data_IF_737453200873
#
_entry.id   IF_737453200873
#
_cell.length_a   1.000
_cell.length_b   1.000
_cell.length_c   1.000
_cell.angle_alpha   90.00
_cell.angle_beta   90.00
_cell.angle_gamma   90.00
#
_symmetry.space_group_name_H-M   'P 1'
#
loop_
_entity.id
_entity.type
_entity.pdbx_description
1 polymer ?
#
# COMPACT_ATOMS: atom_id res chain seq x y z
N UNK A 1 23.44 5.48 4.58
CA UNK A 1 22.73 5.49 2.92
C UNK A 1 21.93 4.39 3.72
N UNK A 2 22.20 3.08 3.19
CA UNK A 2 21.58 1.73 3.32
C UNK A 2 20.32 2.27 4.53
N UNK A 3 20.48 2.61 5.69
CA UNK A 3 19.56 2.37 6.43
C UNK A 3 18.16 3.83 6.10
N UNK A 4 18.58 4.85 5.61
CA UNK A 4 18.10 5.94 5.57
C UNK A 4 17.05 5.38 4.23
N UNK A 5 17.54 4.94 3.48
CA UNK A 5 16.61 4.29 2.15
C UNK A 5 15.48 3.16 2.60
N UNK A 6 15.84 2.30 3.69
CA UNK A 6 15.39 1.07 4.41
C UNK A 6 14.57 1.74 5.14
N UNK A 7 14.81 2.67 6.09
CA UNK A 7 13.60 3.43 6.70
C UNK A 7 12.76 4.50 6.11
N UNK A 8 12.80 4.79 4.80
CA UNK A 8 12.38 5.66 3.78
C UNK A 8 11.33 6.61 4.04
N UNK A 9 11.78 7.71 5.30
CA UNK A 9 10.89 8.67 5.35
C UNK A 9 10.49 9.58 4.51
N UNK A 10 8.99 9.88 4.52
CA UNK A 10 8.88 10.77 3.04
C UNK A 10 7.69 11.87 3.69
N UNK A 11 8.37 13.25 3.25
CA UNK A 11 6.96 13.85 3.58
C UNK A 11 6.26 14.12 2.19
N UNK A 12 4.67 14.41 1.99
CA UNK A 12 4.11 14.58 1.29
C UNK A 12 2.66 14.77 1.73
N UNK A 13 1.51 14.80 1.02
CA UNK A 13 0.43 15.05 0.92
C UNK A 13 -0.69 13.54 0.34
N UNK A 14 -1.46 13.41 1.45
CA UNK A 14 -2.76 12.64 1.52
C UNK A 14 -3.64 13.47 0.65
N UNK A 15 -4.04 12.59 -0.31
CA UNK A 15 -5.09 13.12 -1.47
C UNK A 15 -5.94 12.45 -1.52
N UNK A 16 -7.29 12.74 -1.32
CA UNK A 16 -8.74 12.06 -1.47
C UNK A 16 -9.11 12.36 -2.66
N UNK A 17 -9.19 11.73 -3.34
CA UNK A 17 -10.43 11.54 -4.96
C UNK A 17 -11.60 10.76 -5.00
N UNK A 18 -13.17 11.71 -5.02
CA UNK A 18 -14.12 11.12 -4.52
C UNK A 18 -14.52 10.14 -5.44
N UNK A 19 -15.16 9.09 -5.33
CA UNK A 19 -15.29 8.64 -6.38
C UNK A 19 -17.19 7.70 -6.14
N UNK A 20 -17.64 7.27 -7.25
CA UNK A 20 -19.40 6.61 -7.33
C UNK A 20 -18.95 5.34 -8.07
N UNK A 21 -19.81 4.16 -7.40
CA UNK A 21 -19.32 3.21 -7.79
C UNK A 21 -21.43 3.11 -8.16
N UNK A 22 -21.60 1.71 -9.42
CA UNK A 22 -22.78 2.00 -9.78
C UNK A 22 -23.76 1.26 -8.58
N UNK A 23 -22.88 0.21 -7.55
CA UNK A 23 -23.69 -0.32 -6.35
C UNK A 23 -22.69 -0.31 -5.22
N UNK A 24 -23.38 -0.51 -4.18
CA UNK A 24 -22.54 -0.74 -2.70
C UNK A 24 -21.05 -1.94 -2.80
N UNK A 25 -20.10 -1.09 -2.08
CA UNK A 25 -18.86 -1.87 -2.10
C UNK A 25 -19.27 -2.49 -0.86
N UNK A 26 -19.47 -4.02 -1.02
CA UNK A 26 -19.30 -5.10 -0.11
C UNK A 26 -20.34 -4.80 0.99
N UNK A 27 -21.71 -4.47 0.34
CA UNK A 27 -22.80 -4.04 1.19
C UNK A 27 -22.29 -2.34 2.31
N UNK A 28 -21.55 -1.87 1.99
CA UNK A 28 -21.78 -0.26 2.14
C UNK A 28 -21.91 1.11 1.76
N UNK A 29 -21.60 1.78 1.59
CA UNK A 29 -21.85 2.63 0.55
C UNK A 29 -21.31 2.72 -1.24
N UNK A 30 -22.18 3.30 -2.02
CA UNK A 30 -22.02 3.68 -3.48
C UNK A 30 -21.03 4.74 -3.94
N UNK A 31 -20.97 5.41 -2.64
CA UNK A 31 -19.57 6.18 -3.12
C UNK A 31 -18.57 6.26 -2.10
N UNK A 32 -17.38 7.36 -2.13
CA UNK A 32 -16.43 7.59 -1.04
C UNK A 32 -15.37 7.94 -1.20
N UNK A 33 -14.39 8.12 -0.68
CA UNK A 33 -12.66 8.91 -1.33
C UNK A 33 -11.76 7.48 -1.32
N UNK A 34 -10.99 7.78 -2.64
CA UNK A 34 -10.02 6.85 -2.80
C UNK A 34 -9.01 7.59 -2.19
N UNK A 35 -8.34 7.28 -1.26
CA UNK A 35 -6.82 8.00 -0.64
C UNK A 35 -5.85 7.68 -1.25
N UNK A 36 -5.06 8.45 -2.07
CA UNK A 36 -3.36 8.32 -2.03
C UNK A 36 -2.23 8.96 -1.32
N UNK A 37 -0.89 8.77 -1.42
CA UNK A 37 -0.36 9.14 -0.82
C UNK A 37 1.39 9.92 -2.17
N UNK A 38 1.10 10.59 -2.02
CA UNK A 38 2.37 11.20 -3.20
C UNK A 38 3.41 12.11 -2.06
N UNK A 39 4.47 11.83 -2.60
CA UNK A 39 5.21 12.94 -2.54
C UNK A 39 5.91 14.21 -3.76
N UNK A 40 5.04 14.40 -4.57
CA UNK A 40 5.07 14.74 -5.15
C UNK A 40 3.53 15.56 -5.87
N UNK A 41 3.40 16.12 -4.68
CA UNK A 41 1.73 17.12 -4.93
C UNK A 41 1.81 18.41 -5.73
N UNK A 42 3.03 18.22 -6.01
CA UNK A 42 3.28 19.95 -7.26
C UNK A 42 2.80 19.07 -8.61
N UNK A 43 2.67 18.23 -8.69
CA UNK A 43 2.54 17.47 -10.40
C UNK A 43 1.06 17.31 -9.79
N UNK A 44 0.20 17.09 -9.16
CA UNK A 44 -1.49 16.32 -9.05
C UNK A 44 -1.99 16.87 -10.14
N UNK A 45 -2.22 18.36 -10.62
CA UNK A 45 -2.69 18.66 -12.13
C UNK A 45 -2.44 17.96 -12.86
N UNK A 46 -1.56 16.87 -12.92
CA UNK A 46 -0.97 16.02 -14.06
C UNK A 46 -1.16 14.79 -14.44
N UNK A 47 -1.97 14.56 -13.03
CA UNK A 47 -3.10 13.23 -12.89
C UNK A 47 -3.46 12.52 -14.28
N UNK A 48 -3.76 11.67 -14.55
CA UNK A 48 -4.32 11.25 -15.66
C UNK A 48 -4.91 10.11 -15.59
N UNK A 49 -4.71 9.11 -14.72
CA UNK A 49 -5.31 8.15 -14.09
C UNK A 49 -4.88 7.96 -12.82
N UNK A 50 -5.56 6.86 -12.15
CA UNK A 50 -5.49 6.68 -10.69
C UNK A 50 -5.22 4.69 -10.94
N UNK A 51 -4.12 4.56 -10.41
CA UNK A 51 -4.05 2.90 -9.60
C UNK A 51 -3.90 2.68 -8.51
N UNK A 52 -4.79 1.10 -8.87
CA UNK A 52 -5.32 0.37 -7.13
C UNK A 52 -4.48 -1.26 -6.96
N UNK A 53 -4.24 -1.79 -6.08
CA UNK A 53 -3.96 -3.21 -6.06
C UNK A 53 -5.11 -3.71 -6.49
N UNK A 54 -4.43 -4.96 -6.86
CA UNK A 54 -5.28 -6.49 -7.03
C UNK A 54 -6.20 -6.73 -6.42
N UNK A 55 -5.55 -6.47 -4.30
CA UNK A 55 -6.54 -6.71 -3.49
C UNK A 55 -7.33 -5.70 -2.64
N UNK A 56 -7.16 -4.33 -3.59
CA UNK A 56 -7.94 -2.76 -3.50
C UNK A 56 -10.08 -3.74 -3.18
N UNK A 57 -10.21 -2.77 -2.57
CA UNK A 57 -12.14 -3.21 -2.34
C UNK A 57 -12.74 -2.95 -3.83
N UNK A 58 -12.14 -1.50 -4.23
CA UNK A 58 -12.55 -1.16 -5.84
C UNK A 58 -12.36 -2.31 -7.16
N UNK A 59 -11.05 -2.86 -6.60
CA UNK A 59 -10.42 -3.79 -7.59
C UNK A 59 -11.73 -4.91 -7.83
N UNK A 60 -12.11 -5.68 -6.46
CA UNK A 60 -12.71 -6.77 -6.29
C UNK A 60 -14.02 -6.52 -6.49
N UNK A 61 -14.36 -5.51 -6.30
CA UNK A 61 -15.78 -4.85 -7.25
C UNK A 61 -15.96 -4.93 -7.96
N UNK A 62 -15.40 -3.77 -8.86
CA UNK A 62 -15.03 -3.89 -10.59
C UNK A 62 -15.07 -5.55 -10.95
N UNK A 63 -14.17 -6.38 -10.46
CA UNK A 63 -14.12 -7.59 -10.65
C UNK A 63 -15.74 -8.78 -10.41
N UNK A 64 -16.17 -8.13 -9.91
CA UNK A 64 -17.71 -8.84 -10.32
C UNK A 64 -18.78 -9.40 -11.46
N UNK A 65 -18.61 -8.50 -12.13
CA UNK A 65 -18.75 -8.43 -13.60
C UNK A 65 -18.13 -8.18 -14.64
N UNK A 66 -16.98 -8.59 -14.44
CA UNK A 66 -15.95 -8.64 -15.41
C UNK A 66 -15.03 -10.00 -15.10
N UNK A 67 -15.20 -11.15 -15.51
CA UNK A 67 -14.46 -12.03 -15.57
C UNK A 67 -12.68 -12.27 -15.95
N UNK A 68 -12.52 -10.79 -17.16
CA UNK A 68 -10.94 -10.96 -17.50
C UNK A 68 -10.44 -10.20 -16.10
N UNK A 69 -11.13 -8.78 -15.58
CA UNK A 69 -10.51 -8.38 -14.41
C UNK A 69 -9.85 -9.28 -13.20
N UNK A 70 -11.20 -10.54 -13.07
CA UNK A 70 -11.29 -11.33 -12.16
C UNK A 70 -10.05 -12.11 -12.52
N UNK A 71 -9.97 -13.00 -13.55
CA UNK A 71 -8.63 -13.53 -13.86
C UNK A 71 -7.23 -12.77 -13.10
N UNK A 72 -7.07 -11.88 -14.35
CA UNK A 72 -5.93 -10.55 -13.73
C UNK A 72 -5.51 -10.35 -12.47
N UNK A 73 -6.79 -10.70 -11.43
CA UNK A 73 -6.63 -10.10 -10.32
C UNK A 73 -5.65 -11.13 -9.40
N UNK A 74 -6.50 -12.78 -9.58
CA UNK A 74 -5.72 -14.13 -9.48
C UNK A 74 -4.32 -14.52 -10.10
N UNK A 75 -3.76 -13.87 -11.04
CA UNK A 75 -2.69 -13.55 -11.74
C UNK A 75 -2.05 -12.84 -10.97
N UNK A 76 -2.10 -11.61 -10.33
CA UNK A 76 -1.53 -10.91 -9.51
C UNK A 76 -1.09 -11.39 -7.99
N UNK A 77 -2.17 -11.82 -7.41
CA UNK A 77 -2.18 -12.65 -5.99
C UNK A 77 -1.01 -13.73 -6.23
N UNK A 78 -0.70 -14.62 -7.60
CA UNK A 78 0.24 -15.70 -7.54
C UNK A 78 1.31 -15.07 -7.77
N UNK A 79 2.01 -13.69 -8.07
CA UNK A 79 3.10 -13.39 -8.07
C UNK A 79 4.06 -13.09 -6.70
N UNK A 80 5.10 -12.85 -7.21
CA UNK A 80 5.95 -12.69 -6.48
C UNK A 80 5.62 -10.87 -5.57
N UNK A 81 5.06 -10.87 -4.49
CA UNK A 81 4.59 -9.76 -3.68
C UNK A 81 5.90 -9.00 -3.10
N UNK A 82 6.73 -8.91 -3.22
CA UNK A 82 8.46 -8.62 -2.84
C UNK A 82 8.61 -6.92 -4.04
N UNK A 83 9.06 -6.06 -3.25
CA UNK A 83 8.94 -4.79 -4.20
C UNK A 83 10.55 -4.73 -4.89
N UNK A 84 10.83 -6.27 -4.98
CA UNK A 84 12.43 -6.66 -5.44
C UNK A 84 11.93 -7.51 -6.80
N UNK A 85 11.01 -7.99 -6.65
CA UNK A 85 10.10 -9.43 -7.57
C UNK A 85 9.37 -7.69 -8.64
N UNK A 86 8.51 -7.23 -8.30
CA UNK A 86 8.07 -6.19 -8.83
C UNK A 86 8.57 -5.18 -9.28
N UNK A 87 9.73 -4.71 -9.21
CA UNK A 87 10.55 -3.84 -9.36
C UNK A 87 11.08 -4.69 -11.31
N UNK A 88 11.29 -6.12 -11.12
CA UNK A 88 11.46 -6.40 -12.62
C UNK A 88 10.73 -7.02 -13.58
N UNK A 89 9.46 -6.98 -12.63
CA UNK A 89 8.34 -7.43 -13.65
C UNK A 89 8.09 -6.07 -14.45
N UNK A 90 7.08 -7.20 -15.58
CA UNK A 90 6.71 -6.26 -16.88
C UNK A 90 5.30 -5.41 -16.22
N UNK A 91 5.38 -4.19 -16.43
CA UNK A 91 4.02 -3.61 -15.72
C UNK A 91 3.00 -4.00 -16.64
N UNK A 92 2.08 -4.55 -15.53
CA UNK A 92 0.81 -4.85 -16.52
C UNK A 92 -0.36 -4.05 -15.49
N UNK A 93 -1.53 -4.06 -16.25
CA UNK A 93 -2.50 -3.44 -15.74
C UNK A 93 -4.25 -3.55 -16.29
N UNK A 94 -5.07 -3.22 -15.90
CA UNK A 94 -5.91 -3.65 -16.46
C UNK A 94 -7.33 -2.22 -16.19
N UNK A 95 -8.09 -1.85 -17.39
CA UNK A 95 -8.87 -0.77 -16.57
C UNK A 95 -10.33 -1.55 -15.54
N UNK A 96 -10.86 -0.78 -14.79
CA UNK A 96 -11.74 -1.14 -13.71
C UNK A 96 -13.50 -0.48 -14.40
N UNK A 97 -13.48 0.03 -15.13
CA UNK A 97 -14.49 0.35 -16.46
C UNK A 97 -14.76 1.67 -14.71
N UNK A 98 -14.68 1.73 -13.87
CA UNK A 98 -14.62 2.61 -12.64
C UNK A 98 -14.12 4.13 -13.36
N UNK A 99 -14.36 4.77 -12.27
CA UNK A 99 -13.79 6.51 -12.31
C UNK A 99 -13.49 6.87 -10.81
N UNK A 100 -12.58 7.75 -10.81
CA UNK A 100 -12.84 8.99 -9.81
C UNK A 100 -12.43 10.29 -10.35
N UNK A 101 -12.80 11.38 -8.81
CA UNK A 101 -13.04 12.91 -9.69
C UNK A 101 -11.40 13.38 -9.00
N UNK A 102 -11.12 14.22 -10.13
CA UNK A 102 -9.93 14.66 -9.65
C UNK A 102 -10.61 16.03 -8.44
N UNK A 103 -9.83 16.07 -7.35
CA UNK A 103 -10.19 16.69 -6.07
C UNK A 103 -10.08 17.98 -6.52
N UNK A 104 -9.34 18.62 -7.75
CA UNK A 104 -9.03 20.28 -7.96
C UNK A 104 -9.88 20.65 -8.93
N UNK A 105 -9.52 19.70 -10.57
CA UNK A 105 -10.02 20.18 -11.23
C UNK A 105 -11.50 19.40 -11.75
N UNK A 106 -12.26 18.72 -10.89
CA UNK A 106 -13.31 17.78 -11.17
C UNK A 106 -13.09 16.86 -12.12
N UNK A 107 -12.04 16.78 -12.52
CA UNK A 107 -12.18 16.11 -14.15
C UNK A 107 -12.50 14.38 -13.43
N UNK A 108 -13.23 14.04 -14.66
CA UNK A 108 -13.66 12.05 -14.48
C UNK A 108 -11.47 11.27 -14.45
N UNK A 109 -11.17 10.69 -13.89
CA UNK A 109 -9.82 10.15 -14.14
C UNK A 109 -10.27 8.56 -13.96
N UNK A 110 -9.83 7.73 -15.25
CA UNK A 110 -10.28 6.35 -14.84
C UNK A 110 -9.75 5.45 -13.52
N UNK A 111 -9.90 4.29 -13.23
CA UNK A 111 -9.24 3.74 -12.31
C UNK A 111 -8.93 2.21 -12.83
N UNK A 112 -7.71 1.69 -12.47
CA UNK A 112 -7.01 0.99 -13.36
C UNK A 112 -6.53 0.23 -12.34
N UNK A 113 -6.63 -1.28 -12.51
CA UNK A 113 -5.82 -2.47 -11.36
C UNK A 113 -4.28 -2.09 -12.38
N UNK A 114 -2.95 -2.18 -11.08
CA UNK A 114 -2.01 -2.45 -12.02
C UNK A 114 -1.25 -3.36 -10.78
N UNK A 115 -0.33 -4.80 -11.48
CA UNK A 115 0.50 -5.12 -10.63
C UNK A 115 1.69 -4.69 -9.65
N UNK A 116 2.01 -3.13 -10.42
CA UNK A 116 3.23 -2.59 -9.12
C UNK A 116 2.49 -1.97 -7.99
N UNK A 117 1.32 -2.08 -7.43
CA UNK A 117 0.73 -1.31 -6.42
C UNK A 117 0.47 -2.45 -5.27
N UNK A 118 0.99 -2.47 -4.22
CA UNK A 118 0.77 -2.92 -3.31
C UNK A 118 -0.31 -2.44 -2.50
N UNK A 119 -1.14 -3.36 -1.41
CA UNK A 119 -2.02 -2.73 -0.98
C UNK A 119 -1.09 -2.59 0.61
N UNK A 120 0.00 -3.17 0.77
CA UNK A 120 0.38 -2.97 2.06
C UNK A 120 1.54 -1.87 1.82
N UNK A 121 0.93 -0.80 1.33
CA UNK A 121 2.10 0.20 0.97
C UNK A 121 0.92 1.49 0.47
N UNK A 122 0.55 2.58 1.23
CA UNK A 122 -0.08 3.44 1.56
C UNK A 122 -1.83 2.78 1.84
N UNK A 123 -2.81 3.01 1.17
CA UNK A 123 -3.79 2.70 1.39
C UNK A 123 -4.46 1.56 -0.14
N UNK A 124 -3.09 1.40 -0.44
CA UNK A 124 -3.24 0.47 -1.74
C UNK A 124 -3.38 0.80 -3.11
N UNK A 125 -3.22 2.71 -3.17
CA UNK A 125 -3.51 3.00 -4.31
C UNK A 125 -2.72 4.53 -4.43
N UNK A 126 -2.74 4.76 -5.49
CA UNK A 126 -1.43 6.05 -6.22
C UNK A 126 -2.29 6.63 -7.21
N UNK A 127 -2.11 8.00 -7.39
CA UNK A 127 -2.11 8.95 -8.60
C UNK A 127 -1.24 8.76 -9.43
N UNK A 128 -1.33 8.49 -10.50
CA UNK A 128 -0.59 8.92 -11.81
C UNK A 128 0.32 9.97 -12.22
N UNK A 129 0.98 10.35 -12.80
CA UNK A 129 1.71 11.22 -13.89
C UNK A 129 2.66 11.20 -14.41
N UNK A 130 2.30 10.75 -15.68
CA UNK A 130 3.52 9.85 -16.58
C UNK A 130 4.25 10.99 -17.08
N UNK A 131 4.55 12.22 -16.95
CA UNK A 131 4.51 13.20 -17.64
C UNK A 131 5.69 13.19 -16.44
N UNK A 132 5.82 12.98 -15.75
CA UNK A 132 6.92 13.17 -14.15
C UNK A 132 7.18 11.88 -13.55
N UNK A 133 7.00 10.88 -13.65
CA UNK A 133 7.47 9.58 -13.16
C UNK A 133 7.56 8.58 -14.07
N UNK A 134 8.66 8.25 -14.30
CA UNK A 134 8.96 7.20 -15.10
C UNK A 134 7.73 5.76 -15.68
N UNK A 135 7.61 4.84 -14.29
CA UNK A 135 6.70 3.93 -14.62
C UNK A 135 5.39 4.36 -14.71
N UNK A 136 4.96 5.12 -14.36
CA UNK A 136 3.84 5.88 -15.23
C UNK A 136 3.63 6.30 -16.26
N UNK A 137 5.06 7.09 -17.48
CA UNK A 137 5.45 7.07 -18.17
C UNK A 137 5.19 5.83 -19.28
N UNK A 138 6.32 4.84 -18.70
CA UNK A 138 6.35 3.32 -19.18
C UNK A 138 4.59 2.70 -19.68
N UNK A 139 3.76 3.02 -18.28
CA UNK A 139 2.48 2.43 -18.63
C UNK A 139 1.42 2.97 -19.07
N UNK A 140 1.69 4.60 -19.29
CA UNK A 140 0.77 5.12 -19.99
C UNK A 140 0.85 5.24 -21.62
N UNK A 141 2.26 4.99 -21.70
CA UNK A 141 3.06 4.67 -23.42
C UNK A 141 2.22 3.53 -23.87
N UNK A 142 2.31 2.42 -22.78
CA UNK A 142 2.17 1.28 -23.44
C UNK A 142 0.26 0.72 -23.56
N UNK A 143 -0.36 1.72 -22.33
CA UNK A 143 -2.29 1.78 -22.52
C UNK A 143 -2.43 2.66 -23.14
N UNK A 144 -1.65 3.32 -24.09
CA UNK A 144 -2.54 4.93 -24.76
C UNK A 144 -3.06 5.67 -23.58
N UNK A 145 -2.59 5.96 -22.48
CA UNK A 145 -2.88 6.96 -21.68
C UNK A 145 -2.61 8.59 -21.90
N UNK A 146 -3.41 9.19 -21.04
CA UNK A 146 -2.43 10.65 -21.85
C UNK A 146 -1.24 11.15 -21.13
N UNK A 147 -0.24 11.97 -21.60
CA UNK A 147 0.67 12.21 -20.54
C UNK A 147 0.61 14.08 -20.94
N UNK A 148 0.64 14.23 -19.49
CA UNK A 148 0.05 16.01 -19.25
C UNK A 148 1.13 16.68 -18.62
N UNK A 149 2.43 17.30 -19.13
CA UNK A 149 3.41 17.90 -18.71
C UNK A 149 2.51 19.19 -18.08
N UNK A 150 2.92 19.28 -16.26
CA UNK A 150 3.04 20.15 -15.95
C UNK A 150 3.77 20.93 -14.76
N UNK A 151 5.12 20.34 -15.07
CA UNK A 151 6.23 21.05 -14.48
C UNK A 151 7.32 21.09 -15.79
N UNK A 152 7.64 22.46 -15.41
CA UNK A 152 8.85 22.76 -16.87
C UNK A 152 9.82 22.53 -15.90
N UNK A 153 10.80 21.60 -16.12
CA UNK A 153 11.93 21.13 -15.88
C UNK A 153 13.08 21.87 -16.79
N UNK A 154 14.08 21.51 -15.92
CA UNK A 154 15.74 21.78 -16.77
C UNK A 154 15.62 21.65 -18.51
N UNK A 155 15.11 20.59 -18.84
CA UNK A 155 15.45 20.35 -20.21
C UNK A 155 13.61 20.88 -20.90
N UNK A 156 12.92 21.69 -20.25
CA UNK A 156 11.55 22.05 -21.10
C UNK A 156 10.94 21.91 -20.35
N UNK A 157 9.39 22.24 -20.78
CA UNK A 157 7.71 21.75 -20.77
C UNK A 157 7.50 20.98 -21.11
N UNK A 158 8.03 20.54 -22.27
CA UNK A 158 7.45 19.11 -22.80
C UNK A 158 7.69 17.80 -22.53
N UNK A 159 7.13 16.35 -22.64
CA UNK A 159 7.72 15.45 -21.86
C UNK A 159 7.66 14.50 -23.30
N UNK A 160 8.37 14.22 -24.82
CA UNK A 160 8.14 13.47 -25.38
C UNK A 160 8.75 12.56 -25.31
N UNK A 161 8.51 11.33 -25.62
CA UNK A 161 9.29 9.97 -25.85
C UNK A 161 10.72 10.23 -26.36
N UNK A 162 11.96 9.15 -25.95
CA UNK A 162 11.25 8.05 -24.86
C UNK A 162 11.34 9.06 -23.58
N UNK A 163 11.12 8.40 -22.25
CA UNK A 163 11.72 8.54 -21.32
C UNK A 163 12.81 9.28 -20.83
N UNK A 164 12.97 10.55 -19.93
CA UNK A 164 14.41 11.33 -19.66
C UNK A 164 14.35 11.30 -18.27
N UNK A 165 15.89 11.15 -17.52
CA UNK A 165 15.70 11.11 -15.99
C UNK A 165 15.05 12.64 -15.64
N UNK A 166 15.37 13.82 -16.39
CA UNK A 166 15.33 15.06 -16.18
C UNK A 166 13.91 15.60 -16.19
N UNK A 167 12.89 14.40 -16.65
CA UNK A 167 11.28 14.98 -16.82
C UNK A 167 10.63 14.85 -15.51
N UNK A 168 11.15 13.97 -14.38
CA UNK A 168 10.97 13.85 -12.75
C UNK A 168 11.89 14.62 -11.90
N UNK A 169 12.52 16.11 -12.27
CA UNK A 169 13.41 16.89 -11.88
C UNK A 169 12.07 17.75 -11.32
N UNK A 170 12.12 18.29 -9.78
CA UNK A 170 11.58 19.51 -9.67
C UNK A 170 11.93 20.74 -10.28
N UNK A 171 10.81 21.30 -11.03
CA UNK A 171 10.89 22.37 -11.46
C UNK A 171 9.71 23.62 -11.39
N UNK A 172 8.79 24.32 -12.15
CA UNK A 172 7.98 25.32 -12.00
C UNK A 172 6.66 24.65 -12.44
N UNK A 173 5.73 24.98 -11.89
CA UNK A 173 4.55 24.46 -12.38
C UNK A 173 3.97 25.18 -13.72
N UNK A 174 3.37 24.80 -14.43
CA UNK A 174 3.15 25.27 -16.14
C UNK A 174 1.35 23.75 -16.22
N UNK A 175 0.61 24.80 -16.83
CA UNK A 175 -0.56 24.08 -17.04
C UNK A 175 -1.97 23.59 -16.06
N UNK A 176 -1.41 24.45 -15.29
CA UNK A 176 -1.59 23.76 -13.28
C UNK A 176 -2.99 25.36 -12.98
N UNK A 177 -3.35 25.98 -13.90
CA UNK A 177 -3.97 26.94 -13.49
C UNK A 177 -3.43 28.10 -12.33
N UNK A 178 -4.05 28.45 -11.23
CA UNK A 178 -4.13 28.75 -9.88
C UNK A 178 -2.64 28.67 -9.47
N UNK A 179 -1.66 27.67 -10.01
CA UNK A 179 -0.65 27.25 -9.24
C UNK A 179 0.79 27.58 -10.53
N UNK A 180 0.57 27.95 -11.68
CA UNK A 180 0.97 28.57 -12.82
C UNK A 180 2.06 29.33 -11.77
N UNK A 181 3.65 29.00 -12.40
CA UNK A 181 5.17 29.62 -12.22
C UNK A 181 5.48 29.67 -10.38
N UNK A 182 4.66 28.32 -9.58
CA UNK A 182 4.72 28.03 -8.45
C UNK A 182 6.16 27.09 -8.62
N UNK A 183 7.14 27.43 -7.68
CA UNK A 183 7.80 26.28 -7.50
C UNK A 183 7.48 25.62 -6.73
N UNK A 184 8.66 24.15 -6.48
CA UNK A 184 7.62 22.56 -5.93
C UNK A 184 7.33 23.43 -4.61
N UNK A 185 7.72 23.72 -3.62
CA UNK A 185 7.80 24.19 -1.98
C UNK A 185 6.53 24.93 -1.96
N UNK A 186 5.82 25.71 -2.54
CA UNK A 186 5.06 26.74 -2.96
C UNK A 186 4.02 25.89 -3.82
N UNK A 187 3.85 25.45 -4.83
CA UNK A 187 2.80 24.56 -5.11
C UNK A 187 2.38 23.70 -4.14
N UNK A 188 3.66 22.36 -3.47
CA UNK A 188 3.16 21.86 -2.24
C UNK A 188 2.23 22.07 -1.62
N UNK A 189 2.43 23.28 -1.44
CA UNK A 189 2.10 24.06 0.01
C UNK A 189 0.81 24.94 0.00
N UNK A 190 0.60 25.36 -1.48
CA UNK A 190 -0.59 26.13 -2.28
C UNK A 190 -1.82 24.79 -2.57
N UNK A 191 -1.34 23.72 -2.83
CA UNK A 191 -2.11 22.55 -2.99
C UNK A 191 -2.58 21.81 -1.68
N UNK A 192 -1.60 21.50 -0.80
CA UNK A 192 -2.23 21.03 0.10
C UNK A 192 -3.47 21.72 1.15
N UNK A 193 -3.00 23.02 1.26
CA UNK A 193 -3.97 24.06 1.79
C UNK A 193 -5.57 24.01 1.02
N UNK A 194 -5.33 23.74 -0.35
CA UNK A 194 -6.27 24.23 -1.23
C UNK A 194 -7.46 22.54 -1.25
N UNK A 195 -6.13 21.15 -1.15
CA UNK A 195 -7.19 19.78 -0.72
C UNK A 195 -7.70 20.35 1.09
N UNK A 196 -6.91 20.35 1.85
CA UNK A 196 -7.40 20.73 3.22
C UNK A 196 -8.88 21.42 3.23
N UNK A 197 -8.86 22.63 2.90
CA UNK A 197 -9.97 23.51 2.69
C UNK A 197 -11.52 22.61 1.84
N UNK A 198 -10.93 21.76 1.03
CA UNK A 198 -12.02 20.95 0.65
C UNK A 198 -12.08 19.43 1.47
N UNK A 199 -11.57 19.18 2.31
CA UNK A 199 -11.35 18.18 3.74
C UNK A 199 -11.22 16.49 2.45
N UNK A 200 -10.12 17.11 1.57
CA UNK A 200 -9.67 15.95 0.47
C UNK A 200 -8.26 16.16 0.30
N UNK A 201 -7.20 16.75 1.47
CA UNK A 201 -6.18 16.24 1.72
C UNK A 201 -5.59 16.95 2.87
N UNK A 202 -4.40 16.30 3.02
CA UNK A 202 -3.55 16.88 4.28
C UNK A 202 -2.09 16.62 3.89
N UNK A 203 -1.30 17.29 4.59
CA UNK A 203 0.29 16.97 4.91
C UNK A 203 0.65 15.78 5.37
N UNK A 204 0.94 14.77 4.80
CA UNK A 204 1.57 13.66 5.81
C UNK A 204 2.90 13.29 5.90
N UNK A 205 3.31 12.76 7.27
CA UNK A 205 4.68 11.62 7.20
C UNK A 205 4.43 10.47 7.32
N UNK A 206 5.27 9.56 5.77
CA UNK A 206 5.21 8.15 6.09
C UNK A 206 6.56 7.56 5.62
N UNK A 207 6.35 6.46 6.36
CA UNK A 207 7.62 5.48 6.53
C UNK A 207 7.83 4.58 5.54
N UNK A 208 8.48 3.89 4.61
CA UNK A 208 8.77 2.67 3.91
C UNK A 208 8.70 1.35 5.00
N UNK A 209 9.28 1.74 5.88
CA UNK A 209 9.79 1.00 7.06
C UNK A 209 8.18 -0.01 7.81
N UNK A 210 8.26 -0.95 7.68
CA UNK A 210 6.91 -1.78 7.87
C UNK A 210 7.45 -2.34 9.87
N UNK A 211 5.69 -2.88 9.99
CA UNK A 211 5.97 -2.96 11.51
C UNK A 211 7.12 -4.53 11.63
N UNK A 212 7.56 -4.70 12.49
CA UNK A 212 8.46 -5.98 12.85
C UNK A 212 7.96 -7.00 12.75
N UNK A 213 7.21 -8.11 11.91
CA UNK A 213 6.92 -9.04 12.07
C UNK A 213 7.76 -10.56 13.06
N UNK A 214 7.56 -10.34 14.25
CA UNK A 214 8.48 -11.48 15.25
C UNK A 214 8.07 -12.42 14.99
N UNK A 215 6.60 -13.18 14.49
CA UNK A 215 6.38 -14.79 14.80
C UNK A 215 6.93 -15.74 13.62
N UNK A 216 7.33 -16.51 14.10
CA UNK A 216 7.84 -17.80 13.09
C UNK A 216 7.36 -19.01 13.30
N UNK A 217 6.81 -19.31 12.71
CA UNK A 217 6.42 -21.14 12.51
C UNK A 217 7.47 -21.99 12.45
N UNK A 218 8.29 -21.92 13.60
CA UNK A 218 9.69 -22.75 13.62
C UNK A 218 9.25 -23.37 14.89
N UNK A 219 10.45 -24.43 15.13
CA UNK A 219 10.48 -25.02 16.52
C UNK A 219 11.35 -24.10 17.49
N UNK A 220 12.83 -24.18 16.82
CA UNK A 220 13.75 -23.15 17.42
C UNK A 220 13.58 -22.02 17.56
N UNK A 221 13.55 -21.55 18.50
CA UNK A 221 13.58 -20.05 18.74
C UNK A 221 12.98 -20.13 20.16
N UNK A 222 12.96 -18.74 20.43
CA UNK A 222 12.44 -18.75 21.85
C UNK A 222 11.11 -18.68 21.73
N UNK A 223 10.29 -19.31 22.76
CA UNK A 223 8.50 -19.44 23.12
C UNK A 223 8.35 -17.80 22.70
N UNK A 224 7.00 -17.41 22.53
CA UNK A 224 6.58 -16.28 22.23
C UNK A 224 5.27 -16.02 24.11
N UNK A 225 5.60 -15.36 24.64
CA UNK A 225 5.04 -16.03 25.77
C UNK A 225 3.42 -15.06 25.88
N UNK A 226 3.10 -15.58 25.20
CA UNK A 226 1.45 -15.81 24.83
C UNK A 226 0.41 -16.82 25.42
N UNK A 227 -0.45 -16.80 26.52
CA UNK A 227 -1.38 -17.80 26.46
C UNK A 227 -3.03 -17.04 25.84
N UNK A 228 -3.18 -17.95 24.60
CA UNK A 228 -4.65 -18.01 23.71
C UNK A 228 -5.93 -18.82 25.28
N UNK A 229 -6.70 -17.64 25.78
CA UNK A 229 -7.88 -18.23 26.35
C UNK A 229 -9.07 -17.84 25.54
N UNK A 230 -10.27 -18.82 25.75
CA UNK A 230 -11.36 -18.50 24.75
C UNK A 230 -12.20 -17.16 25.66
N UNK A 231 -12.00 -17.41 26.76
CA UNK A 231 -12.58 -15.82 27.32
C UNK A 231 -11.95 -14.54 27.85
N UNK A 232 -10.69 -14.67 27.90
CA UNK A 232 -10.02 -13.66 28.14
C UNK A 232 -9.30 -13.14 27.02
N UNK A 233 -9.26 -13.50 25.29
CA UNK A 233 -8.41 -13.48 24.42
C UNK A 233 -6.86 -14.03 24.79
N UNK A 234 -5.99 -13.09 23.92
CA UNK A 234 -4.31 -13.39 24.33
C UNK A 234 -4.13 -12.06 24.87
N UNK A 235 -3.57 -13.44 26.25
CA UNK A 235 -2.72 -12.90 27.58
C UNK A 235 -1.31 -13.41 27.55
N UNK A 236 -0.69 -12.17 28.22
CA UNK A 236 0.60 -12.47 28.46
C UNK A 236 0.65 -13.33 29.35
N UNK A 237 2.15 -13.91 29.48
CA UNK A 237 2.64 -14.94 30.76
C UNK A 237 3.16 -13.99 32.05
N UNK A 238 2.47 -13.86 32.85
CA UNK A 238 2.76 -13.12 34.30
C UNK A 238 4.44 -13.42 34.12
N UNK A 239 5.32 -12.48 34.72
CA UNK A 239 6.90 -12.48 34.92
C UNK A 239 7.48 -13.07 35.54
N UNK A 240 6.57 -13.44 36.64
CA UNK A 240 7.07 -15.02 37.90
C UNK A 240 7.17 -15.89 37.30
N UNK A 241 6.20 -16.03 35.69
CA UNK A 241 6.30 -17.73 35.28
C UNK A 241 7.14 -17.77 33.69
N UNK A 242 8.11 -16.72 33.73
CA UNK A 242 8.66 -16.45 32.52
C UNK A 242 10.01 -17.36 33.19
N UNK A 243 11.07 -18.59 32.48
CA UNK A 243 10.64 -18.10 30.96
C UNK A 243 9.90 -18.97 30.50
N UNK A 244 8.95 -19.22 29.48
CA UNK A 244 8.42 -20.28 28.85
C UNK A 244 9.37 -21.19 27.96
N UNK A 245 10.11 -22.39 28.99
CA UNK A 245 10.87 -22.93 28.43
C UNK A 245 10.30 -23.66 27.22
N UNK A 246 11.44 -23.97 26.40
CA UNK A 246 11.05 -24.43 25.03
C UNK A 246 11.39 -25.89 25.30
N UNK A 247 10.74 -26.95 25.13
CA UNK A 247 11.06 -28.45 24.95
C UNK A 247 12.28 -28.93 24.07
N UNK A 248 13.22 -28.99 24.75
CA UNK A 248 14.71 -29.20 24.09
C UNK A 248 14.52 -30.74 23.16
N UNK A 249 13.90 -32.06 23.59
CA UNK A 249 13.49 -33.00 23.20
C UNK A 249 12.93 -33.45 21.50
N UNK A 250 11.96 -32.50 21.41
CA UNK A 250 11.28 -32.46 20.33
C UNK A 250 12.34 -31.93 18.79
N UNK A 251 11.95 -33.01 17.77
CA UNK A 251 12.49 -33.74 16.81
C UNK A 251 11.65 -33.32 15.54
N UNK A 252 11.80 -31.90 14.97
CA UNK A 252 11.30 -31.53 13.87
C UNK A 252 11.23 -32.56 12.62
N UNK A 253 9.55 -33.14 11.89
CA UNK A 253 10.17 -34.21 10.72
C UNK A 253 9.21 -33.33 9.75
N UNK A 254 9.22 -32.19 9.55
CA UNK A 254 8.94 -31.20 8.67
C UNK A 254 7.19 -31.00 8.30
N UNK A 255 6.87 -31.92 9.06
CA UNK A 255 5.16 -31.84 8.89
C UNK A 255 4.54 -30.42 10.04
N UNK A 256 5.54 -30.04 10.34
CA UNK A 256 4.83 -28.27 10.65
C UNK A 256 5.58 -28.23 12.09
N UNK A 257 4.85 -26.94 12.35
CA UNK A 257 5.87 -26.94 14.22
C UNK A 257 5.27 -27.60 15.27
N UNK A 258 6.44 -28.51 15.88
CA UNK A 258 6.17 -29.94 16.64
C UNK A 258 5.76 -29.18 17.83
N UNK A 259 5.42 -28.19 18.36
CA UNK A 259 4.95 -27.56 19.27
C UNK A 259 3.38 -27.42 19.48
N UNK A 260 2.86 -27.43 17.95
CA UNK A 260 0.87 -27.67 18.18
C UNK A 260 1.25 -29.20 18.36
N UNK A 261 1.91 -30.56 18.00
CA UNK A 261 1.40 -31.52 18.76
C UNK A 261 1.86 -32.04 20.35
N UNK A 262 2.28 -30.99 20.73
CA UNK A 262 2.98 -31.68 22.13
C UNK A 262 2.39 -30.64 23.38
N UNK A 263 1.04 -31.76 23.91
CA UNK A 263 0.01 -30.98 24.73
C UNK A 263 1.05 -30.60 26.06
N UNK A 264 1.70 -30.91 26.66
CA UNK A 264 2.75 -30.81 28.06
C UNK A 264 2.92 -29.54 27.58
N UNK A 265 3.20 -28.82 26.70
CA UNK A 265 3.90 -27.39 26.44
C UNK A 265 2.15 -26.48 26.06
N UNK A 266 1.83 -27.39 25.09
CA UNK A 266 0.29 -25.74 24.93
C UNK A 266 -0.22 -26.11 25.38
N UNK A 267 -1.17 -27.21 26.57
CA UNK A 267 -1.95 -26.74 27.33
C UNK A 267 -1.22 -25.88 28.98
N UNK A 268 -2.11 -24.75 29.01
CA UNK A 268 -1.92 -24.42 30.18
C UNK A 268 -2.97 -23.70 31.07
N UNK A 269 -2.88 -23.18 31.91
CA UNK A 269 -4.56 -22.70 32.86
C UNK A 269 -4.02 -20.87 32.29
N UNK A 270 -4.91 -20.46 31.96
CA UNK A 270 -5.35 -18.70 31.94
C UNK A 270 -5.22 -17.86 33.23
N UNK A 271 -3.62 -17.17 33.24
CA UNK A 271 -3.58 -16.86 34.57
C UNK A 271 -4.34 -15.30 34.84
N UNK A 272 -5.60 -15.10 34.03
CA UNK A 272 -6.46 -14.23 34.43
C UNK A 272 -7.36 -14.91 34.93
N UNK A 273 -7.97 -16.02 34.22
CA UNK A 273 -9.57 -16.56 34.81
C UNK A 273 -9.85 -17.79 35.15
N UNK A 274 -8.58 -18.73 35.39
CA UNK A 274 -7.89 -19.92 35.73
C UNK A 274 -8.64 -20.89 34.94
N UNK A 275 -9.05 -20.62 34.01
CA UNK A 275 -9.72 -21.53 32.96
C UNK A 275 -8.48 -22.14 31.98
N UNK A 276 -8.85 -23.45 31.22
CA UNK A 276 -7.92 -23.71 29.84
C UNK A 276 -7.95 -23.14 29.20
N UNK A 277 -6.95 -23.06 28.39
CA UNK A 277 -6.05 -22.07 27.61
C UNK A 277 -5.04 -22.63 27.32
N UNK A 278 -4.39 -22.21 25.49
CA UNK A 278 -3.51 -22.29 25.30
C UNK A 278 -2.23 -22.14 24.65
N UNK A 279 -0.94 -22.32 24.97
CA UNK A 279 0.38 -21.08 24.79
C UNK A 279 0.34 -20.80 23.34
N UNK A 280 0.94 -19.78 23.49
CA UNK A 280 1.03 -19.73 21.76
C UNK A 280 2.45 -20.47 21.46
N UNK A 281 2.21 -21.37 19.96
CA UNK A 281 3.39 -22.17 19.42
C UNK A 281 4.33 -21.64 18.66
N UNK A 282 4.22 -20.46 17.85
CA UNK A 282 4.86 -19.46 17.24
C UNK A 282 5.90 -19.05 17.67
N UNK A 283 7.78 -19.15 17.87
CA UNK A 283 8.60 -18.63 18.39
C UNK A 283 8.89 -17.16 17.90
N UNK A 284 10.16 -16.60 18.61
CA UNK A 284 9.95 -15.35 17.62
C UNK A 284 11.33 -15.35 17.10
N UNK A 285 11.45 -14.63 15.74
CA UNK A 285 12.65 -13.68 14.75
C UNK A 285 13.67 -13.72 15.98
N UNK A 286 14.78 -14.48 15.25
CA UNK A 286 16.16 -14.86 15.78
C UNK A 286 16.89 -13.58 15.16
#
# INVERSE_FOLDING_TARGET
LMQKNWIGKSHGVRIGFPYQSPSPLGGGEASGILWVFTTRADTLMGATYVAVAAEHPLALHAAQTNPQLAAFIDECRRGGVTEAELATQEKKGMPTGLTVTHPLTGDALPLWVANYVLMGYGEGAVMAVPAHDERDFAFASQFGLPIKPVIRTRIGGETPAPWQEAYADEGVCINSGPYDGLNFTQAVDAIAADLSAKGLGEKKVTWRLRDWGVSRQRYWGTPIPIIHCAGCGAVPVPDEQLPVVLPEHLIPDGSGNPLNKYPEFLHCICPECGQPARRETDTMDT
#
